data_IF_031174097598
#
_entry.id   IF_031174097598
#
_cell.length_a   1.000
_cell.length_b   1.000
_cell.length_c   1.000
_cell.angle_alpha   90.00
_cell.angle_beta   90.00
_cell.angle_gamma   90.00
#
_symmetry.space_group_name_H-M   'P 1'
#
loop_
_entity.id
_entity.type
_entity.pdbx_description
1 polymer ?
#
# COMPACT_ATOMS: atom_id res chain seq x y z
N UNK A 1 -25.12 -26.57 35.69
CA UNK A 1 -24.09 -26.39 35.39
C UNK A 1 -24.01 -26.92 33.81
N UNK A 2 -25.03 -28.32 33.46
CA UNK A 2 -24.85 -29.03 32.79
C UNK A 2 -25.50 -28.08 31.44
N UNK A 3 -26.59 -27.29 31.60
CA UNK A 3 -27.59 -26.70 30.60
C UNK A 3 -27.18 -25.33 29.91
N UNK A 4 -26.26 -24.71 31.42
CA UNK A 4 -25.17 -23.68 30.34
C UNK A 4 -24.36 -24.08 29.59
N UNK A 5 -23.42 -25.36 30.05
CA UNK A 5 -22.41 -25.60 29.43
C UNK A 5 -22.86 -26.05 28.23
N UNK A 6 -24.25 -26.55 27.29
CA UNK A 6 -24.88 -26.77 26.13
C UNK A 6 -24.87 -25.66 25.43
N UNK A 7 -25.58 -24.66 26.25
CA UNK A 7 -25.79 -23.54 25.68
C UNK A 7 -24.62 -22.69 25.03
N UNK A 8 -23.57 -22.71 26.15
CA UNK A 8 -21.49 -21.99 25.67
C UNK A 8 -21.21 -23.32 24.58
N UNK A 9 -21.35 -24.35 24.82
CA UNK A 9 -21.01 -25.54 23.19
C UNK A 9 -21.49 -24.39 21.94
N UNK A 10 -22.94 -24.76 22.27
CA UNK A 10 -24.08 -23.99 20.72
C UNK A 10 -23.47 -22.83 20.66
N UNK A 11 -22.78 -22.05 21.27
CA UNK A 11 -22.52 -20.58 20.63
C UNK A 11 -21.46 -20.91 20.03
N UNK A 12 -20.09 -21.75 21.18
CA UNK A 12 -18.73 -21.32 19.82
C UNK A 12 -19.31 -22.59 18.34
N UNK A 13 -19.60 -23.38 18.34
CA UNK A 13 -20.01 -23.87 17.29
C UNK A 13 -20.73 -22.96 16.24
N UNK A 14 -21.44 -22.54 16.32
CA UNK A 14 -22.28 -21.46 15.29
C UNK A 14 -21.01 -19.93 14.74
N UNK A 15 -20.07 -19.65 16.10
CA UNK A 15 -19.51 -19.01 15.56
C UNK A 15 -18.19 -19.59 14.75
N UNK A 16 -17.64 -20.61 15.31
CA UNK A 16 -16.55 -21.67 14.13
C UNK A 16 -17.51 -21.69 12.85
N UNK A 17 -19.06 -21.88 12.60
CA UNK A 17 -19.66 -22.30 11.66
C UNK A 17 -19.69 -20.76 10.47
N UNK A 18 -19.98 -19.30 11.52
CA UNK A 18 -19.78 -18.27 10.69
C UNK A 18 -18.49 -17.95 10.32
N UNK A 19 -17.62 -17.92 10.76
CA UNK A 19 -16.40 -17.89 10.53
C UNK A 19 -15.71 -19.06 9.37
N UNK A 20 -15.82 -19.88 9.61
CA UNK A 20 -15.71 -21.17 8.17
C UNK A 20 -16.77 -20.63 7.23
N UNK A 21 -17.84 -20.48 7.23
CA UNK A 21 -18.59 -19.32 5.88
C UNK A 21 -18.51 -18.32 5.95
N UNK A 22 -17.49 -17.13 6.81
CA UNK A 22 -17.34 -16.02 5.98
C UNK A 22 -15.59 -16.40 5.10
N UNK A 23 -15.02 -17.52 5.32
CA UNK A 23 -13.60 -17.98 4.84
C UNK A 23 -13.84 -18.17 3.37
N UNK A 24 -15.29 -18.88 3.57
CA UNK A 24 -15.44 -19.45 1.95
C UNK A 24 -16.10 -18.17 0.43
N UNK A 25 -16.79 -17.42 1.98
CA UNK A 25 -17.33 -16.49 1.07
C UNK A 25 -16.34 -15.03 0.66
N UNK A 26 -15.57 -15.19 1.36
CA UNK A 26 -14.48 -14.25 1.12
C UNK A 26 -13.23 -14.72 1.36
N UNK A 27 -13.28 -15.31 -0.46
CA UNK A 27 -11.43 -15.69 -0.29
C UNK A 27 -10.40 -15.21 -0.04
N UNK A 28 -9.15 -14.96 0.45
CA UNK A 28 -8.00 -14.94 0.65
C UNK A 28 -7.84 -14.09 -1.05
N UNK A 29 -6.58 -13.05 -1.41
CA UNK A 29 -6.54 -13.31 -2.68
C UNK A 29 -5.24 -14.22 -3.18
N UNK A 30 -5.44 -15.27 -4.04
CA UNK A 30 -4.01 -16.10 -4.34
C UNK A 30 -2.99 -15.40 -4.59
N UNK A 31 -1.76 -15.10 -3.48
CA UNK A 31 -0.86 -14.58 -4.08
C UNK A 31 0.28 -15.68 -4.61
N UNK A 32 0.07 -17.00 -4.41
CA UNK A 32 0.46 -18.22 -4.86
C UNK A 32 1.13 -18.08 -6.48
N UNK A 33 0.58 -17.41 -7.65
CA UNK A 33 1.32 -17.11 -8.87
C UNK A 33 1.74 -15.60 -8.91
N UNK A 34 1.76 -14.82 -7.37
CA UNK A 34 2.58 -13.59 -7.94
C UNK A 34 3.71 -13.62 -8.62
N UNK A 35 4.06 -12.73 -9.38
CA UNK A 35 5.57 -12.94 -10.31
C UNK A 35 6.70 -12.96 -9.00
N UNK A 36 7.47 -12.84 -9.00
CA UNK A 36 8.56 -12.11 -8.38
C UNK A 36 9.23 -10.95 -8.39
N UNK A 37 8.45 -10.31 -8.46
CA UNK A 37 8.96 -8.46 -8.48
C UNK A 37 10.59 -7.99 -8.20
N UNK A 38 11.54 -7.66 -8.44
CA UNK A 38 12.49 -7.14 -8.48
C UNK A 38 12.79 -5.49 -8.42
N UNK A 39 13.04 -4.89 -7.17
CA UNK A 39 13.36 -3.45 -7.54
C UNK A 39 13.73 -2.80 -9.23
N UNK A 40 13.47 -2.24 -9.53
CA UNK A 40 13.68 -1.58 -10.85
C UNK A 40 14.98 -0.78 -10.60
N UNK A 41 16.21 -0.83 -11.52
CA UNK A 41 17.12 -0.15 -11.48
C UNK A 41 16.56 1.59 -11.59
N UNK A 42 17.25 2.48 -11.44
CA UNK A 42 17.18 4.06 -11.87
C UNK A 42 16.56 4.04 -12.69
N UNK A 43 15.78 4.68 -13.80
CA UNK A 43 15.55 4.72 -14.89
C UNK A 43 15.95 6.24 -15.51
N UNK A 44 17.24 6.38 -15.74
CA UNK A 44 17.88 7.27 -16.52
C UNK A 44 17.17 8.30 -17.65
N UNK A 45 16.02 7.20 -18.31
CA UNK A 45 15.39 8.20 -19.29
C UNK A 45 14.25 8.86 -19.46
N UNK A 46 14.04 8.56 -17.52
CA UNK A 46 12.89 9.57 -17.59
C UNK A 46 13.64 10.40 -16.81
N UNK A 47 12.59 11.75 -16.68
CA UNK A 47 12.52 13.30 -15.57
C UNK A 47 13.22 12.85 -14.56
N UNK A 48 12.23 12.13 -13.38
CA UNK A 48 12.24 11.75 -12.11
C UNK A 48 13.99 11.07 -12.31
N UNK A 49 13.92 10.20 -12.97
CA UNK A 49 15.75 9.22 -13.02
C UNK A 49 16.59 10.59 -13.10
N UNK A 50 16.48 11.23 -14.09
CA UNK A 50 17.38 12.55 -14.12
C UNK A 50 17.94 13.36 -13.50
N UNK A 51 16.83 13.86 -12.57
CA UNK A 51 16.79 14.48 -11.42
C UNK A 51 17.81 14.18 -10.29
N UNK A 52 17.13 12.63 -10.10
CA UNK A 52 17.83 11.70 -8.94
C UNK A 52 19.14 11.41 -9.34
N UNK A 53 19.70 11.33 -10.50
CA UNK A 53 21.17 10.76 -11.29
C UNK A 53 22.00 12.24 -10.74
N UNK A 54 21.33 13.47 -10.89
CA UNK A 54 22.19 14.71 -10.71
C UNK A 54 22.73 14.72 -9.38
N UNK A 55 21.34 14.17 -8.30
CA UNK A 55 21.92 14.42 -6.61
C UNK A 55 22.48 13.62 -6.63
N UNK A 56 21.91 12.47 -6.64
CA UNK A 56 23.41 11.48 -6.94
C UNK A 56 24.65 10.96 -6.82
N UNK A 57 24.74 12.05 -7.93
CA UNK A 57 26.29 12.50 -8.38
C UNK A 57 27.13 13.43 -7.97
N UNK A 58 26.13 14.35 -7.22
CA UNK A 58 26.77 15.29 -6.50
C UNK A 58 27.15 14.65 -5.24
N UNK A 59 26.44 13.60 -4.55
CA UNK A 59 26.80 13.69 -3.20
C UNK A 59 26.66 11.86 -3.30
N UNK A 60 27.84 11.32 -3.74
CA UNK A 60 27.77 9.74 -3.65
C UNK A 60 27.82 8.80 -2.19
N UNK A 61 26.98 7.78 -2.36
CA UNK A 61 27.13 7.31 -1.36
C UNK A 61 26.05 8.09 -0.21
N UNK A 62 25.45 8.88 -0.33
CA UNK A 62 24.46 9.49 0.67
C UNK A 62 23.26 9.49 -0.27
N UNK A 63 22.04 9.78 0.65
CA UNK A 63 20.52 9.85 0.49
C UNK A 63 20.13 11.28 0.31
N UNK A 64 19.49 11.68 -0.76
CA UNK A 64 18.57 13.14 -0.04
C UNK A 64 17.41 12.73 0.31
N UNK A 65 17.52 13.89 1.69
CA UNK A 65 15.87 13.88 2.25
C UNK A 65 15.38 15.33 2.54
N UNK A 66 13.67 15.74 1.46
CA UNK A 66 13.17 16.33 2.20
C UNK A 66 12.24 16.49 2.68
N UNK A 67 12.28 17.13 3.84
CA UNK A 67 11.09 17.39 5.16
C UNK A 67 9.79 17.90 4.53
N UNK A 68 8.72 17.57 4.42
CA UNK A 68 7.09 18.13 4.12
C UNK A 68 6.76 18.49 5.49
N UNK A 69 6.51 19.74 5.61
CA UNK A 69 6.18 20.33 7.05
C UNK A 69 4.90 20.47 7.25
N UNK A 70 3.95 20.19 6.13
CA UNK A 70 2.50 20.23 6.55
C UNK A 70 1.93 18.86 5.61
N UNK A 71 0.80 18.80 5.71
CA UNK A 71 -0.12 17.56 5.04
C UNK A 71 -0.31 17.93 3.45
N UNK A 72 -0.36 19.94 3.29
CA UNK A 72 -1.18 19.97 1.84
C UNK A 72 0.54 19.72 0.89
N UNK A 73 1.43 19.95 1.82
CA UNK A 73 2.59 19.48 1.32
C UNK A 73 2.95 18.23 0.56
N UNK A 74 2.81 17.82 1.90
CA UNK A 74 3.12 15.97 1.47
C UNK A 74 1.76 15.65 0.27
N UNK A 75 0.80 15.73 0.20
CA UNK A 75 -0.48 15.28 -0.65
C UNK A 75 -0.07 16.31 -1.97
N UNK A 76 0.54 17.54 -2.02
CA UNK A 76 0.59 17.84 -3.44
C UNK A 76 1.82 17.50 -4.26
N UNK A 77 2.81 17.33 -3.22
CA UNK A 77 4.16 16.40 -3.72
C UNK A 77 3.62 15.15 -4.22
N UNK A 78 3.05 14.10 -3.32
CA UNK A 78 2.42 12.79 -4.07
C UNK A 78 1.91 12.97 -5.21
N UNK A 79 0.87 13.92 -5.41
CA UNK A 79 0.31 14.36 -6.69
C UNK A 79 0.80 14.56 -7.77
N UNK A 80 2.09 15.61 -7.64
CA UNK A 80 3.07 15.72 -9.06
C UNK A 80 4.13 14.35 -9.14
N UNK A 81 4.55 13.73 -8.25
CA UNK A 81 5.40 12.15 -8.23
C UNK A 81 4.53 11.33 -9.35
N UNK A 82 3.31 11.44 -8.76
CA UNK A 82 2.52 10.69 -9.71
C UNK A 82 2.20 10.91 -11.02
N UNK A 83 1.84 12.40 -11.24
CA UNK A 83 1.81 13.38 -13.00
C UNK A 83 2.63 12.80 -13.15
N UNK A 84 4.31 12.93 -13.07
CA UNK A 84 5.31 12.85 -13.34
C UNK A 84 5.86 11.60 -13.90
N UNK A 85 5.47 10.65 -13.40
CA UNK A 85 5.41 8.92 -13.43
C UNK A 85 5.63 8.84 -14.63
N UNK A 86 6.57 7.99 -15.54
CA UNK A 86 6.52 7.57 -17.05
C UNK A 86 6.47 6.16 -16.63
N UNK A 87 7.05 5.56 -15.93
CA UNK A 87 6.92 4.39 -16.10
C UNK A 87 6.78 3.23 -15.19
N UNK A 88 6.23 3.70 -13.82
CA UNK A 88 5.89 2.50 -12.91
C UNK A 88 5.41 3.64 -11.69
N UNK A 89 4.68 3.62 -10.94
CA UNK A 89 4.46 3.68 -9.77
C UNK A 89 4.48 2.85 -8.52
N UNK A 90 4.90 2.64 -7.56
CA UNK A 90 5.00 2.11 -6.58
C UNK A 90 4.25 2.55 -4.91
N UNK A 91 3.11 2.33 -4.86
CA UNK A 91 2.39 2.95 -3.98
C UNK A 91 1.95 2.02 -2.62
N UNK A 92 2.95 2.65 -1.52
CA UNK A 92 2.64 1.35 -0.75
C UNK A 92 2.29 2.50 0.73
N UNK A 93 0.70 1.66 1.01
CA UNK A 93 0.44 2.55 2.68
C UNK A 93 -0.50 1.38 3.36
N UNK A 94 0.07 1.93 4.50
CA UNK A 94 -0.46 0.73 5.93
C UNK A 94 -2.08 1.17 5.85
N UNK A 95 -2.54 2.11 5.77
CA UNK A 95 -4.35 2.68 5.63
C UNK A 95 -4.33 3.26 4.10
N UNK A 96 -4.91 2.88 3.67
CA UNK A 96 -6.21 3.53 2.46
C UNK A 96 -7.23 4.37 3.22
N UNK A 97 -7.57 5.00 2.96
CA UNK A 97 -9.07 5.95 3.85
C UNK A 97 -9.82 6.63 2.31
N UNK A 98 -10.82 5.89 2.22
CA UNK A 98 -11.80 6.62 1.52
C UNK A 98 -11.99 8.32 1.52
N UNK A 99 -11.15 8.65 2.33
CA UNK A 99 -11.32 10.39 2.18
C UNK A 99 -10.59 11.04 0.90
N UNK A 100 -11.45 12.13 0.79
CA UNK A 100 -11.02 13.02 -0.10
C UNK A 100 -9.63 13.07 -0.93
N UNK A 101 -8.55 13.15 0.30
CA UNK A 101 -7.26 12.52 -0.52
C UNK A 101 -6.59 11.44 -0.78
N UNK A 102 -7.54 10.28 -0.19
CA UNK A 102 -7.19 8.85 -0.89
C UNK A 102 -8.30 8.57 -2.25
N UNK A 103 -9.24 9.39 -2.15
CA UNK A 103 -9.94 9.74 -3.69
C UNK A 103 -8.98 10.69 -4.79
N UNK A 104 -8.07 11.34 -4.33
CA UNK A 104 -7.43 12.60 -5.04
C UNK A 104 -6.08 11.42 -5.39
N UNK A 105 -5.64 10.94 -4.66
CA UNK A 105 -4.39 9.88 -4.81
C UNK A 105 -5.05 8.56 -6.12
N UNK A 106 -5.65 8.23 -5.90
CA UNK A 106 -6.19 7.21 -6.90
C UNK A 106 -6.75 7.86 -8.19
N UNK A 107 -7.40 8.88 -8.71
CA UNK A 107 -7.86 9.62 -9.78
C UNK A 107 -6.84 10.05 -10.25
N UNK A 108 -5.57 10.54 -9.52
CA UNK A 108 -4.33 10.87 -10.60
C UNK A 108 -3.52 9.49 -11.24
#
# INVERSE_FOLDING_TARGET
>A
MLRMLKFLIGIAIVLAAVVVAGRFMFPLPDIANRPAETARPLATDTRLGQLATEGITAHPGLSGVSALASGKDALASRLSLIETAQHSIDAQYYIWHDDTSGILLLEA
#
